data_IF_745195035795
#
_entry.id   IF_745195035795
#
_cell.length_a   1.000
_cell.length_b   1.000
_cell.length_c   1.000
_cell.angle_alpha   90.00
_cell.angle_beta   90.00
_cell.angle_gamma   90.00
#
_symmetry.space_group_name_H-M   'P 1'
#
loop_
_entity.id
_entity.type
_entity.pdbx_description
1 polymer ?
#
# COMPACT_ATOMS: atom_id res chain seq x y z
N UNK A 1 12.50 90.28 -43.11
CA UNK A 1 13.23 89.47 -43.42
C UNK A 1 13.27 88.53 -43.88
N UNK A 2 13.42 87.51 -44.65
CA UNK A 2 14.15 86.27 -45.00
C UNK A 2 13.31 85.03 -43.86
N UNK A 3 13.19 83.93 -44.66
CA UNK A 3 13.04 83.38 -45.59
C UNK A 3 12.89 81.80 -45.23
N UNK A 4 12.09 80.83 -46.06
CA UNK A 4 11.78 79.29 -46.00
C UNK A 4 11.66 78.39 -44.96
N UNK A 5 10.51 77.76 -45.16
CA UNK A 5 10.49 76.43 -44.95
C UNK A 5 11.22 74.95 -45.43
N UNK A 6 11.04 73.97 -45.52
CA UNK A 6 9.91 73.13 -44.80
C UNK A 6 10.77 72.01 -44.52
N UNK A 7 9.95 70.72 -43.99
CA UNK A 7 9.55 69.41 -43.97
C UNK A 7 10.78 68.41 -43.58
N UNK A 8 10.47 67.38 -43.19
CA UNK A 8 10.93 66.27 -42.64
C UNK A 8 10.35 65.28 -42.00
N UNK A 9 9.49 64.90 -43.12
CA UNK A 9 8.89 63.42 -42.83
C UNK A 9 9.93 62.97 -42.77
N UNK A 10 10.01 61.69 -41.67
CA UNK A 10 10.59 60.24 -41.88
C UNK A 10 10.13 59.20 -41.12
N UNK A 11 9.63 58.48 -41.92
CA UNK A 11 9.44 57.07 -42.30
C UNK A 11 8.92 56.46 -40.44
N UNK A 12 7.36 56.08 -40.41
CA UNK A 12 6.99 54.73 -39.76
C UNK A 12 7.90 53.92 -39.87
N UNK A 13 8.40 53.42 -38.93
CA UNK A 13 8.64 51.92 -38.56
C UNK A 13 7.74 51.27 -37.57
N UNK A 14 7.04 50.08 -38.18
CA UNK A 14 6.34 48.95 -37.47
C UNK A 14 7.48 48.47 -36.39
N UNK A 15 6.74 48.48 -34.86
CA UNK A 15 7.40 47.60 -34.30
C UNK A 15 6.49 46.92 -33.91
N UNK A 16 5.93 45.70 -34.86
CA UNK A 16 5.09 44.90 -34.33
C UNK A 16 5.60 43.35 -33.23
N UNK A 17 4.70 42.91 -32.86
CA UNK A 17 5.53 41.81 -32.22
C UNK A 17 6.16 41.96 -30.67
N UNK A 18 5.59 42.31 -29.99
CA UNK A 18 5.69 42.40 -28.32
C UNK A 18 4.08 41.66 -26.95
N UNK A 19 3.40 41.06 -27.70
CA UNK A 19 2.52 40.62 -26.69
C UNK A 19 3.62 39.55 -25.76
N UNK A 20 4.11 40.24 -24.83
CA UNK A 20 4.90 39.35 -24.22
C UNK A 20 4.30 40.41 -22.59
N UNK A 21 3.08 40.08 -22.47
CA UNK A 21 2.24 40.79 -21.31
C UNK A 21 0.91 40.17 -21.02
N UNK A 22 0.92 38.84 -20.63
CA UNK A 22 -0.17 38.99 -19.17
C UNK A 22 0.66 37.12 -18.89
N UNK A 23 0.77 37.10 -17.64
CA UNK A 23 0.33 35.49 -17.33
C UNK A 23 -1.24 35.65 -17.18
N UNK A 24 -1.54 34.72 -18.06
CA UNK A 24 -3.22 34.09 -18.54
C UNK A 24 -3.41 33.31 -16.51
N UNK A 25 -3.99 34.10 -15.69
CA UNK A 25 -4.32 33.91 -14.83
C UNK A 25 -5.46 32.88 -15.00
N UNK A 26 -5.07 31.13 -15.22
CA UNK A 26 -5.94 30.82 -15.92
C UNK A 26 -6.45 29.98 -14.59
N UNK A 27 -8.16 30.12 -14.67
CA UNK A 27 -8.51 29.37 -13.35
C UNK A 27 -8.52 27.96 -12.83
N UNK A 28 -7.27 27.63 -13.11
CA UNK A 28 -6.91 26.36 -12.57
C UNK A 28 -5.78 26.62 -11.63
N UNK A 29 -5.28 27.43 -11.82
CA UNK A 29 -3.60 27.18 -11.31
C UNK A 29 -4.21 26.91 -9.83
N UNK A 30 -4.82 27.62 -9.06
CA UNK A 30 -4.65 27.27 -7.73
C UNK A 30 -5.29 25.90 -7.13
N UNK A 31 -6.40 25.63 -7.93
CA UNK A 31 -7.04 23.92 -7.64
C UNK A 31 -5.59 22.82 -7.71
N UNK A 32 -4.95 23.41 -9.05
CA UNK A 32 -3.43 22.46 -9.32
C UNK A 32 -2.59 22.68 -8.29
N UNK A 33 -2.17 23.57 -7.83
CA UNK A 33 -1.26 24.28 -6.78
C UNK A 33 -1.64 23.85 -5.46
N UNK A 34 -2.89 23.33 -5.25
CA UNK A 34 -3.50 22.36 -3.75
C UNK A 34 -3.29 21.47 -4.13
N UNK A 35 -3.63 20.74 -5.34
CA UNK A 35 -3.09 19.49 -5.45
C UNK A 35 -2.07 18.55 -5.50
N UNK A 36 -0.68 19.58 -5.92
CA UNK A 36 0.37 19.88 -5.93
C UNK A 36 1.36 19.74 -4.46
N UNK A 37 0.16 20.76 -3.71
CA UNK A 37 0.80 20.26 -2.24
C UNK A 37 0.50 19.20 -1.70
N UNK A 38 -0.60 19.07 -1.27
CA UNK A 38 -0.82 17.65 -0.96
C UNK A 38 -0.36 16.62 -1.06
N UNK A 39 0.11 16.49 -2.57
CA UNK A 39 0.76 15.26 -2.57
C UNK A 39 2.42 15.23 -2.40
N UNK A 40 2.82 16.65 -2.02
CA UNK A 40 4.52 16.97 -1.05
C UNK A 40 4.06 16.89 0.09
N UNK A 41 2.95 17.19 0.71
CA UNK A 41 2.73 16.74 2.14
C UNK A 41 2.05 15.32 2.79
N UNK A 42 2.02 14.47 1.86
CA UNK A 42 1.88 12.78 1.50
C UNK A 42 0.40 12.90 2.20
N UNK A 43 -0.38 13.84 1.68
CA UNK A 43 -2.07 13.87 1.75
C UNK A 43 -2.62 13.01 0.54
N UNK A 44 -2.21 11.92 0.31
CA UNK A 44 -2.36 11.50 -1.28
C UNK A 44 -4.10 11.26 -1.71
N UNK A 45 -4.45 11.22 -0.42
CA UNK A 45 -5.92 10.82 -0.94
C UNK A 45 -7.03 12.28 -1.38
N UNK A 46 -6.33 13.24 -0.37
CA UNK A 46 -6.92 14.66 -0.74
C UNK A 46 -6.14 15.42 -1.93
N UNK A 47 -5.29 14.95 -1.90
CA UNK A 47 -4.45 15.28 -3.26
C UNK A 47 -5.13 14.55 -4.61
N UNK A 48 -6.05 13.35 -4.71
CA UNK A 48 -6.27 12.54 -6.07
C UNK A 48 -7.72 13.32 -5.84
N UNK A 49 -8.16 13.72 -4.53
CA UNK A 49 -9.61 14.01 -4.76
C UNK A 49 -9.43 15.82 -5.76
N UNK A 50 -8.21 16.59 -5.42
CA UNK A 50 -8.13 18.30 -5.55
C UNK A 50 -7.96 17.84 -7.53
N UNK A 51 -7.16 16.80 -7.58
CA UNK A 51 -6.85 16.48 -9.28
C UNK A 51 -8.30 15.90 -9.91
N UNK A 52 -9.21 15.11 -9.28
CA UNK A 52 -10.13 14.92 -9.84
C UNK A 52 -11.12 16.37 -10.08
N UNK A 53 -10.93 17.34 -8.85
CA UNK A 53 -11.40 18.26 -9.13
C UNK A 53 -11.20 19.34 -10.38
N UNK A 54 -9.97 19.19 -10.43
CA UNK A 54 -9.11 20.10 -11.12
C UNK A 54 -9.32 19.18 -12.81
N UNK A 55 -9.54 17.89 -13.06
CA UNK A 55 -9.91 17.49 -14.37
C UNK A 55 -11.24 17.52 -14.72
N UNK A 56 -11.81 17.59 -13.56
CA UNK A 56 -13.95 17.77 -13.93
C UNK A 56 -14.01 19.43 -14.44
N UNK A 57 -13.17 20.16 -13.58
CA UNK A 57 -13.34 21.90 -14.24
C UNK A 57 -12.86 22.24 -15.24
N UNK A 58 -11.34 21.70 -15.48
CA UNK A 58 -10.44 21.79 -16.38
C UNK A 58 -10.26 20.89 -17.80
N UNK A 59 -11.23 19.72 -18.18
CA UNK A 59 -11.03 18.38 -19.06
C UNK A 59 -9.74 18.89 -20.05
N UNK A 60 -9.64 19.62 -20.34
CA UNK A 60 -8.93 20.02 -22.29
C UNK A 60 -8.01 21.58 -21.66
N UNK A 61 -7.26 21.19 -20.44
CA UNK A 61 -6.39 21.89 -19.98
C UNK A 61 -5.06 21.64 -20.36
N UNK A 62 -3.95 22.62 -20.91
CA UNK A 62 -2.61 21.60 -21.09
C UNK A 62 -2.03 20.82 -19.98
N UNK A 63 -2.11 20.85 -18.39
CA UNK A 63 -1.71 20.27 -17.54
C UNK A 63 -2.88 18.99 -17.69
N UNK A 64 -3.70 19.16 -18.52
CA UNK A 64 -5.05 17.82 -17.81
C UNK A 64 -4.15 16.38 -17.95
N UNK A 65 -3.20 16.08 -18.93
CA UNK A 65 -2.51 14.80 -19.16
C UNK A 65 -1.48 14.69 -18.07
N UNK A 66 -0.67 15.29 -17.56
CA UNK A 66 -0.05 15.54 -16.25
C UNK A 66 -0.53 15.25 -15.40
N UNK A 67 -1.65 16.06 -15.11
CA UNK A 67 -2.70 15.89 -13.53
C UNK A 67 -3.02 14.31 -13.64
N UNK A 68 -3.75 13.96 -14.92
CA UNK A 68 -4.04 12.54 -14.87
C UNK A 68 -3.05 11.06 -14.38
N UNK A 69 -1.84 11.58 -14.69
CA UNK A 69 -1.11 10.51 -14.69
C UNK A 69 -0.41 10.75 -13.24
N UNK A 70 -0.34 11.86 -12.77
CA UNK A 70 -0.02 12.22 -11.20
C UNK A 70 -0.95 11.51 -10.42
N UNK A 71 -2.18 11.88 -10.77
CA UNK A 71 -3.60 11.10 -9.84
C UNK A 71 -3.85 9.71 -9.98
N UNK A 72 -3.37 9.18 -10.94
CA UNK A 72 -3.22 7.49 -11.26
C UNK A 72 -2.17 6.85 -10.52
N UNK A 73 -1.07 7.96 -10.73
CA UNK A 73 0.61 6.77 -9.74
C UNK A 73 -0.28 7.70 -8.72
N UNK A 74 -0.53 7.77 -7.44
CA UNK A 74 -1.26 8.54 -6.04
C UNK A 74 -2.38 7.04 -5.91
N UNK A 75 -2.79 6.93 -7.04
CA UNK A 75 -4.03 5.85 -6.66
C UNK A 75 -3.61 4.15 -7.03
N UNK A 76 -2.57 4.42 -6.89
CA UNK A 76 -1.67 3.20 -7.60
C UNK A 76 -1.09 2.66 -6.37
N UNK A 77 -0.41 4.09 -5.61
CA UNK A 77 0.32 3.88 -4.31
C UNK A 77 -0.67 3.43 -3.10
N UNK A 78 -1.87 4.38 -2.92
CA UNK A 78 -2.72 4.18 -1.69
C UNK A 78 -3.02 2.81 -2.07
N UNK A 79 -3.33 1.91 -3.29
CA UNK A 79 -3.86 0.86 -3.48
C UNK A 79 -2.78 -0.56 -2.92
N UNK A 80 -1.59 0.18 -3.62
CA UNK A 80 0.01 -0.88 -3.00
C UNK A 80 -0.19 -0.97 -1.72
N UNK A 81 -0.30 0.48 -0.75
CA UNK A 81 -0.29 0.53 1.15
C UNK A 81 -1.74 -0.52 1.11
N UNK A 82 -2.40 -0.59 0.87
CA UNK A 82 -3.95 -1.07 1.09
C UNK A 82 -2.80 -2.58 1.02
N UNK A 83 -3.17 -3.07 0.02
CA UNK A 83 -2.20 -4.59 -0.38
C UNK A 83 -1.51 -4.80 0.54
N UNK A 84 -0.29 -4.37 0.97
CA UNK A 84 0.93 -4.21 2.08
C UNK A 84 0.67 -4.43 3.68
N UNK A 85 -1.02 -3.56 3.62
CA UNK A 85 -1.43 -3.59 5.03
C UNK A 85 -2.18 -5.03 5.02
N UNK A 86 -2.63 -5.52 4.01
CA UNK A 86 -3.59 -6.78 4.29
C UNK A 86 -2.77 -7.95 4.28
N UNK A 87 -1.72 -8.09 3.39
CA UNK A 87 -0.51 -9.02 3.37
C UNK A 87 0.25 -9.11 4.80
N UNK A 88 0.84 -7.80 5.42
CA UNK A 88 0.76 -7.58 6.66
C UNK A 88 -0.19 -8.43 8.07
N UNK A 89 -1.52 -8.02 8.00
CA UNK A 89 -2.83 -8.96 8.58
C UNK A 89 -2.75 -9.97 8.66
N UNK A 90 -2.64 -10.70 7.33
CA UNK A 90 -2.23 -12.15 6.93
C UNK A 90 -0.81 -12.87 7.20
N UNK A 91 0.04 -12.55 7.67
CA UNK A 91 1.20 -12.88 8.21
C UNK A 91 1.29 -12.85 9.57
N UNK A 92 0.59 -12.11 10.24
CA UNK A 92 0.40 -11.82 11.61
C UNK A 92 -0.45 -13.10 11.89
N UNK A 93 -1.56 -13.08 11.42
CA UNK A 93 -2.57 -14.47 11.59
C UNK A 93 -1.74 -15.85 11.47
N UNK A 94 -0.75 -16.39 10.19
CA UNK A 94 -0.01 -17.15 10.06
C UNK A 94 1.11 -17.55 11.16
N UNK A 95 1.58 -16.59 11.61
CA UNK A 95 2.11 -16.65 12.71
C UNK A 95 1.24 -17.35 13.90
N UNK A 96 0.58 -17.01 14.39
CA UNK A 96 -0.45 -17.56 15.39
C UNK A 96 -0.98 -18.31 14.87
N UNK A 97 -1.18 -18.95 13.64
CA UNK A 97 -1.68 -20.50 13.38
C UNK A 97 -0.58 -21.19 13.77
N UNK A 98 0.90 -20.83 13.15
CA UNK A 98 1.94 -21.46 13.47
C UNK A 98 2.28 -22.02 14.84
N UNK A 99 1.84 -20.61 15.68
CA UNK A 99 2.00 -21.08 17.11
C UNK A 99 1.40 -22.36 18.00
N UNK A 100 -0.22 -22.31 17.46
CA UNK A 100 -1.28 -23.00 17.81
C UNK A 100 -0.54 -24.42 17.24
N UNK A 101 -0.16 -24.88 16.20
CA UNK A 101 0.29 -25.73 15.66
C UNK A 101 1.49 -26.83 16.74
N UNK A 102 2.08 -25.19 16.96
CA UNK A 102 3.73 -25.81 17.64
C UNK A 102 2.76 -26.31 18.79
N UNK A 103 2.21 -25.50 19.75
CA UNK A 103 1.75 -26.11 21.22
C UNK A 103 0.59 -27.46 20.65
N UNK A 104 -0.02 -27.44 20.08
CA UNK A 104 -0.73 -28.97 19.84
C UNK A 104 0.64 -29.82 19.35
N UNK A 105 0.80 -30.26 18.71
CA UNK A 105 2.13 -30.80 18.32
C UNK A 105 2.79 -30.99 19.86
N UNK A 106 3.04 -30.31 20.40
CA UNK A 106 3.74 -30.89 22.06
C UNK A 106 3.07 -31.24 23.24
N UNK A 107 1.70 -31.23 22.70
CA UNK A 107 0.42 -31.62 23.81
C UNK A 107 0.61 -33.49 22.99
N UNK A 108 0.89 -33.57 21.98
CA UNK A 108 0.71 -34.81 20.61
C UNK A 108 2.05 -35.42 21.67
N UNK A 109 2.87 -34.95 21.25
CA UNK A 109 4.22 -35.58 21.94
C UNK A 109 4.29 -36.49 23.71
N UNK A 110 3.69 -35.43 24.56
CA UNK A 110 3.49 -35.56 25.61
C UNK A 110 1.97 -36.77 25.84
N UNK A 111 1.31 -36.81 25.14
CA UNK A 111 -0.09 -37.96 25.06
C UNK A 111 1.12 -39.15 24.55
N UNK A 112 1.89 -39.12 23.21
CA UNK A 112 2.50 -40.36 23.15
C UNK A 112 3.49 -41.00 23.71
N UNK A 113 4.06 -40.00 24.82
CA UNK A 113 4.62 -40.63 25.69
C UNK A 113 4.22 -41.12 27.09
N UNK A 114 3.03 -40.95 27.51
CA UNK A 114 2.14 -41.30 28.56
C UNK A 114 1.92 -43.01 27.88
N UNK A 115 1.13 -42.45 27.12
CA UNK A 115 0.55 -44.04 26.21
C UNK A 115 1.61 -45.47 25.95
N UNK A 116 2.61 -44.82 25.68
CA UNK A 116 3.94 -45.58 25.91
C UNK A 116 4.36 -46.45 27.48
N UNK A 117 4.29 -45.32 27.84
CA UNK A 117 4.65 -45.34 29.58
C UNK A 117 3.34 -46.47 29.96
N UNK A 118 2.46 -45.98 29.53
CA UNK A 118 0.97 -47.43 30.16
C UNK A 118 1.33 -48.72 29.12
N UNK A 119 1.75 -48.48 27.77
CA UNK A 119 2.10 -50.13 27.70
C UNK A 119 2.93 -50.64 28.39
N UNK A 120 3.96 -49.81 27.90
CA UNK A 120 5.19 -50.96 29.23
C UNK A 120 4.91 -50.86 30.42
N UNK A 121 4.03 -50.51 30.93
CA UNK A 121 3.09 -50.83 32.58
C UNK A 121 2.43 -52.24 32.46
N UNK A 122 2.04 -52.02 31.23
CA UNK A 122 0.56 -53.40 31.03
C UNK A 122 1.09 -54.36 30.76
N UNK A 123 2.20 -53.99 29.55
CA UNK A 123 3.53 -55.63 29.45
C UNK A 123 3.99 -56.16 30.52
N UNK A 124 4.24 -55.26 31.56
CA UNK A 124 4.97 -55.77 33.27
C UNK A 124 3.85 -56.92 33.50
N UNK A 125 2.59 -56.35 33.66
CA UNK A 125 1.44 -56.68 34.91
C UNK A 125 1.22 -57.78 34.13
N UNK A 126 0.93 -57.78 32.82
CA UNK A 126 1.10 -59.28 31.74
C UNK A 126 1.78 -60.26 32.25
N UNK A 127 2.89 -60.25 32.11
CA UNK A 127 4.09 -60.77 32.11
C UNK A 127 3.73 -61.46 33.63
N UNK A 128 3.60 -60.78 34.70
CA UNK A 128 3.40 -61.40 36.09
C UNK A 128 2.34 -61.88 36.63
N UNK A 129 1.01 -61.41 35.50
CA UNK A 129 0.25 -62.55 35.93
C UNK A 129 0.23 -64.14 35.23
N UNK A 130 1.22 -64.10 34.13
CA UNK A 130 0.92 -65.29 33.69
C UNK A 130 2.34 -66.29 34.43
N UNK A 131 3.03 -65.49 35.29
CA UNK A 131 4.01 -66.13 35.91
C UNK A 131 3.24 -66.40 37.17
N UNK A 132 2.24 -65.47 37.78
CA UNK A 132 1.24 -66.45 38.72
C UNK A 132 0.58 -67.49 38.13
N UNK A 133 -0.46 -67.48 37.31
CA UNK A 133 -0.67 -68.62 36.66
C UNK A 133 -0.33 -70.10 36.19
N UNK A 134 0.82 -70.14 36.25
CA UNK A 134 1.95 -71.16 35.75
C UNK A 134 2.50 -71.48 37.33
N UNK A 135 2.75 -70.92 38.18
CA UNK A 135 2.66 -70.86 39.63
C UNK A 135 1.40 -71.98 40.40
N UNK A 136 0.47 -71.36 40.05
CA UNK A 136 -1.02 -71.96 40.67
C UNK A 136 -1.14 -73.25 39.83
N UNK A 137 -0.95 -73.62 38.16
CA UNK A 137 -1.03 -75.03 37.47
C UNK A 137 -0.08 -75.40 38.26
N UNK A 138 1.58 -75.35 38.41
CA UNK A 138 2.07 -75.98 39.29
C UNK A 138 2.09 -76.91 40.52
N UNK A 139 1.39 -76.20 41.47
CA UNK A 139 0.57 -76.48 42.29
C UNK A 139 -0.64 -77.24 42.70
N UNK A 140 -1.44 -77.73 41.64
CA UNK A 140 -2.37 -78.72 41.46
C UNK A 140 -2.08 -79.57 40.83
#
# INVERSE_FOLDING_TARGET
>A
MRMRRPLAVLLLTAAGGGCAWLPSMQPGTALLERGDQLSREGAFEAAVTSYNDYLTQYPGSEAASRVRASRDTLRALLSAREELARSQAELVRLREDLARMRDDLARRDHDLFRVRQESERLKTDLERLKQIDLKLERRK
#
